data_IF_191276589068
#
_entry.id   IF_191276589068
#
_cell.length_a   1.000
_cell.length_b   1.000
_cell.length_c   1.000
_cell.angle_alpha   90.00
_cell.angle_beta   90.00
_cell.angle_gamma   90.00
#
_symmetry.space_group_name_H-M   'P 1'
#
loop_
_entity.id
_entity.type
_entity.pdbx_description
1 polymer ?
#
# COMPACT_ATOMS: atom_id res chain seq x y z
N UNK A 1 -37.16 -11.43 -57.70
CA UNK A 1 -36.10 -10.51 -58.33
C UNK A 1 -35.03 -9.99 -57.88
N UNK A 2 -34.19 -10.58 -57.59
CA UNK A 2 -32.79 -10.13 -57.94
C UNK A 2 -31.64 -11.06 -56.75
N UNK A 3 -30.66 -11.67 -57.73
CA UNK A 3 -29.74 -12.69 -57.29
C UNK A 3 -28.78 -12.78 -56.46
N UNK A 4 -28.49 -13.90 -54.98
CA UNK A 4 -28.31 -14.23 -54.17
C UNK A 4 -26.94 -15.33 -54.86
N UNK A 5 -25.82 -13.94 -55.12
CA UNK A 5 -24.16 -14.53 -55.17
C UNK A 5 -23.64 -15.13 -54.04
N UNK A 6 -23.57 -16.24 -54.10
CA UNK A 6 -22.34 -17.16 -53.13
C UNK A 6 -20.92 -16.73 -53.31
N UNK A 7 -20.30 -16.28 -52.21
CA UNK A 7 -18.64 -16.06 -52.29
C UNK A 7 -18.29 -17.21 -51.46
N UNK A 8 -17.63 -18.55 -52.06
CA UNK A 8 -17.22 -19.48 -51.31
C UNK A 8 -15.67 -18.99 -51.31
N UNK A 9 -15.09 -18.80 -49.67
CA UNK A 9 -13.76 -18.65 -49.77
C UNK A 9 -13.65 -20.41 -48.99
N UNK A 10 -12.31 -20.81 -50.01
CA UNK A 10 -11.44 -21.88 -49.50
C UNK A 10 -10.48 -21.40 -48.47
N UNK A 11 -10.32 -21.72 -47.25
CA UNK A 11 -9.68 -21.73 -46.39
C UNK A 11 -8.33 -22.85 -46.45
N UNK A 12 -7.16 -22.30 -46.69
CA UNK A 12 -6.04 -23.20 -47.03
C UNK A 12 -5.57 -23.67 -45.48
N UNK A 13 -5.07 -24.76 -45.29
CA UNK A 13 -4.79 -25.00 -43.99
C UNK A 13 -3.45 -25.14 -44.51
N UNK A 14 -2.39 -24.23 -43.52
CA UNK A 14 -0.89 -24.70 -43.79
C UNK A 14 -0.33 -25.13 -42.02
N UNK A 15 0.11 -26.18 -41.83
CA UNK A 15 0.40 -27.21 -41.23
C UNK A 15 2.06 -27.12 -41.09
N UNK A 16 2.11 -25.85 -39.90
CA UNK A 16 3.53 -25.48 -39.53
C UNK A 16 4.31 -26.67 -38.93
N UNK A 17 5.38 -27.42 -39.06
CA UNK A 17 6.03 -28.24 -38.38
C UNK A 17 7.40 -27.66 -37.63
N UNK A 18 7.19 -27.69 -36.35
CA UNK A 18 7.74 -27.35 -35.37
C UNK A 18 8.99 -28.02 -35.37
N UNK A 19 10.12 -27.73 -35.64
CA UNK A 19 11.44 -28.45 -35.66
C UNK A 19 11.91 -27.93 -34.19
N UNK A 20 12.80 -28.94 -33.32
CA UNK A 20 12.94 -29.19 -32.14
C UNK A 20 14.59 -29.00 -32.25
N UNK A 21 15.36 -27.99 -32.06
CA UNK A 21 16.56 -27.48 -32.26
C UNK A 21 16.97 -27.39 -30.94
N UNK A 22 18.19 -28.58 -30.27
CA UNK A 22 18.92 -29.02 -29.23
C UNK A 22 19.55 -27.26 -28.78
N UNK A 23 19.56 -26.39 -28.28
CA UNK A 23 20.63 -25.69 -27.89
C UNK A 23 21.40 -26.28 -26.77
N UNK A 24 22.91 -26.28 -27.05
CA UNK A 24 24.01 -26.72 -26.32
C UNK A 24 24.42 -25.04 -24.99
N UNK A 25 23.65 -25.85 -23.51
CA UNK A 25 24.10 -24.91 -22.88
C UNK A 25 25.65 -24.68 -22.73
N UNK A 26 26.05 -23.75 -23.16
CA UNK A 26 27.62 -23.23 -22.25
C UNK A 26 27.29 -22.13 -21.43
N UNK A 27 28.39 -22.87 -20.18
CA UNK A 27 27.84 -22.29 -18.91
C UNK A 27 28.76 -21.03 -18.79
N UNK A 28 28.75 -19.89 -18.73
CA UNK A 28 29.66 -18.78 -18.47
C UNK A 28 29.97 -18.99 -17.31
N UNK A 29 31.73 -18.58 -16.86
CA UNK A 29 32.13 -18.76 -15.27
C UNK A 29 31.93 -17.57 -14.84
N UNK A 30 31.53 -17.95 -13.30
CA UNK A 30 31.17 -17.21 -12.21
C UNK A 30 31.98 -16.09 -12.33
N UNK A 31 31.45 -14.61 -12.75
CA UNK A 31 32.64 -13.22 -12.04
C UNK A 31 31.80 -12.90 -11.08
N UNK A 32 32.62 -13.43 -9.54
CA UNK A 32 32.14 -12.70 -8.38
C UNK A 32 32.28 -11.24 -8.46
N UNK A 33 31.05 -10.71 -8.75
CA UNK A 33 30.43 -9.18 -8.65
C UNK A 33 30.07 -9.11 -7.08
N UNK A 34 31.18 -8.32 -6.41
CA UNK A 34 29.94 -8.13 -4.61
C UNK A 34 29.53 -6.69 -5.10
N UNK A 35 27.73 -6.99 -5.56
CA UNK A 35 27.13 -5.94 -5.41
C UNK A 35 26.57 -5.90 -4.30
N UNK A 36 26.56 -4.79 -4.00
CA UNK A 36 25.92 -4.31 -2.80
C UNK A 36 24.17 -4.38 -2.70
N UNK A 37 23.67 -5.50 -2.82
CA UNK A 37 22.24 -5.64 -3.28
C UNK A 37 20.99 -4.68 -2.41
N UNK A 38 20.74 -4.06 -3.12
CA UNK A 38 19.51 -2.64 -2.39
C UNK A 38 18.51 -3.61 -2.81
N UNK A 39 18.10 -4.01 -1.42
CA UNK A 39 17.01 -4.70 -1.84
C UNK A 39 15.45 -3.71 -1.69
N UNK A 40 15.28 -3.52 -3.10
CA UNK A 40 13.93 -3.19 -3.04
C UNK A 40 13.03 -3.47 -2.38
N UNK A 41 12.20 -2.57 -1.65
CA UNK A 41 11.16 -2.87 -0.67
C UNK A 41 9.79 -3.45 -1.40
N UNK A 42 9.40 -5.13 -1.35
CA UNK A 42 8.14 -5.48 -2.17
C UNK A 42 7.12 -5.65 -1.36
N UNK A 43 5.85 -5.19 -1.35
CA UNK A 43 4.75 -5.05 -1.05
C UNK A 43 4.88 -6.77 -0.24
N UNK A 44 4.00 -6.71 0.63
CA UNK A 44 3.96 -8.19 1.62
C UNK A 44 2.98 -8.34 1.25
N UNK A 45 2.62 -8.92 0.45
CA UNK A 45 1.33 -9.90 -0.24
C UNK A 45 0.90 -10.85 1.34
N UNK A 46 -0.13 -10.99 1.90
CA UNK A 46 -0.79 -11.91 3.10
C UNK A 46 -0.81 -13.66 2.26
N UNK A 47 -0.84 -14.53 2.69
CA UNK A 47 -1.12 -16.16 2.50
C UNK A 47 -2.38 -15.84 1.62
N UNK A 48 -3.48 -14.96 1.87
CA UNK A 48 -4.29 -15.08 1.63
C UNK A 48 -4.79 -14.08 0.23
N UNK A 49 -3.58 -13.31 -0.28
CA UNK A 49 -3.16 -12.68 -1.68
C UNK A 49 -4.09 -11.29 -0.71
N UNK A 50 -4.87 -10.72 0.82
CA UNK A 50 -5.06 -9.24 1.02
C UNK A 50 -3.89 -8.83 0.92
N UNK A 51 -4.52 -7.73 -0.47
CA UNK A 51 -3.04 -6.30 -0.65
C UNK A 51 -3.28 -4.87 -1.07
N UNK A 52 -2.08 -4.39 -0.05
CA UNK A 52 -2.16 -2.62 0.01
C UNK A 52 -1.10 -2.40 -0.76
N UNK A 53 -2.10 -0.98 -1.78
CA UNK A 53 -0.75 -0.63 -3.00
C UNK A 53 -1.30 0.94 -2.71
N UNK A 54 -0.44 1.67 -3.53
CA UNK A 54 -0.90 3.45 -4.11
C UNK A 54 -0.06 3.34 -5.45
N UNK A 55 -0.77 4.33 -6.13
CA UNK A 55 -0.26 4.83 -7.28
C UNK A 55 1.11 5.76 -6.95
N UNK A 56 0.74 6.62 -5.72
CA UNK A 56 2.04 7.13 -5.31
C UNK A 56 3.40 6.51 -4.97
N UNK A 57 3.01 5.50 -5.03
CA UNK A 57 4.39 4.37 -5.20
C UNK A 57 5.00 3.38 -6.01
N UNK A 58 5.89 3.76 -6.65
CA UNK A 58 6.49 3.47 -7.84
C UNK A 58 7.86 2.05 -7.52
N UNK A 59 7.89 1.09 -7.75
CA UNK A 59 9.01 0.30 -7.36
C UNK A 59 9.42 0.38 -6.09
N UNK A 60 8.47 0.20 -5.02
CA UNK A 60 9.17 1.00 -3.38
C UNK A 60 9.44 2.16 -3.17
N UNK A 61 9.44 3.24 -3.86
CA UNK A 61 10.12 4.59 -3.63
C UNK A 61 8.25 5.23 -4.02
N UNK A 62 7.80 6.38 -2.53
CA UNK A 62 7.42 7.24 -2.90
C UNK A 62 7.77 8.08 -4.12
N UNK A 63 6.67 8.46 -5.21
CA UNK A 63 7.07 9.74 -6.00
C UNK A 63 7.24 11.07 -5.58
N UNK A 64 7.95 11.79 -5.76
CA UNK A 64 8.55 13.24 -5.28
C UNK A 64 7.15 13.72 -5.82
N UNK A 65 6.02 13.82 -6.30
CA UNK A 65 4.70 14.63 -6.38
C UNK A 65 3.90 14.67 -4.99
N UNK A 66 3.97 13.72 -4.14
CA UNK A 66 3.53 13.08 -2.77
C UNK A 66 4.24 13.29 -1.67
N UNK A 67 5.66 14.26 -1.64
CA UNK A 67 6.44 14.57 -0.36
C UNK A 67 6.24 16.03 -0.25
N UNK A 68 6.68 16.03 0.86
CA UNK A 68 5.96 17.82 1.22
C UNK A 68 5.25 18.23 1.02
N UNK A 69 3.61 17.79 1.32
CA UNK A 69 2.93 18.53 0.78
C UNK A 69 2.33 19.69 1.65
N UNK A 70 1.81 20.67 0.99
CA UNK A 70 1.44 21.87 1.83
C UNK A 70 0.12 21.66 2.47
N UNK A 71 0.38 22.28 3.77
CA UNK A 71 -0.34 22.41 4.74
C UNK A 71 -1.81 23.25 4.47
N UNK A 72 -3.01 22.98 4.11
CA UNK A 72 -3.91 24.20 3.87
C UNK A 72 -4.90 24.08 4.77
N UNK A 73 -5.18 24.56 5.97
CA UNK A 73 -5.96 24.92 7.01
C UNK A 73 -5.46 23.55 7.99
N UNK A 74 -4.07 23.32 7.84
CA UNK A 74 -3.64 22.32 8.94
C UNK A 74 -4.17 20.98 8.21
N UNK A 75 -4.09 20.69 7.33
CA UNK A 75 -4.30 19.78 6.36
C UNK A 75 -3.27 19.16 4.94
N UNK A 76 -2.84 18.13 4.86
CA UNK A 76 -2.32 17.90 3.97
C UNK A 76 -2.84 16.77 3.04
N UNK A 77 -2.92 16.80 1.96
CA UNK A 77 -3.08 15.89 0.99
C UNK A 77 -2.54 14.10 0.95
N UNK A 78 -3.81 13.53 1.35
CA UNK A 78 -3.15 12.22 1.60
C UNK A 78 -2.66 11.11 0.35
N UNK A 79 -1.75 10.68 0.09
CA UNK A 79 -1.60 9.47 -0.81
C UNK A 79 -2.82 8.77 -1.19
N UNK A 80 -3.26 8.26 -2.53
CA UNK A 80 -3.93 7.24 -1.99
C UNK A 80 -3.87 6.05 -2.12
N UNK A 81 -4.42 5.68 -1.21
CA UNK A 81 -4.53 3.76 -1.32
C UNK A 81 -5.81 2.97 -2.07
N UNK A 82 -5.28 1.79 -2.02
CA UNK A 82 -6.33 0.96 -2.86
C UNK A 82 -5.85 -0.59 -2.09
N UNK A 83 -6.88 -1.65 -1.64
CA UNK A 83 -6.80 -2.92 -1.17
C UNK A 83 -7.72 -3.67 -2.15
N UNK A 84 -7.52 -5.27 -2.02
CA UNK A 84 -8.26 -6.22 -2.59
C UNK A 84 -7.76 -7.55 -1.92
N UNK A 85 -8.82 -8.32 -2.53
CA UNK A 85 -8.74 -9.77 -1.62
C UNK A 85 -8.78 -9.65 -0.48
N UNK A 86 -9.42 -8.64 0.20
CA UNK A 86 -9.80 -8.84 1.81
C UNK A 86 -10.90 -10.02 2.31
N UNK A 87 -10.47 -9.94 3.29
CA UNK A 87 -11.02 -11.31 4.10
C UNK A 87 -12.53 -11.36 4.02
N UNK A 88 -13.21 -12.26 3.14
CA UNK A 88 -14.76 -11.93 3.28
C UNK A 88 -15.65 -11.97 4.31
N UNK A 89 -14.63 -12.36 5.50
CA UNK A 89 -15.43 -12.02 7.07
C UNK A 89 -15.02 -11.08 7.85
N UNK A 90 -14.25 -9.63 6.86
CA UNK A 90 -13.95 -8.66 7.53
C UNK A 90 -15.11 -7.47 7.28
N UNK A 91 -15.30 -7.19 8.70
CA UNK A 91 -16.82 -6.14 8.77
C UNK A 91 -16.17 -4.80 8.43
N UNK A 92 -14.72 -4.39 9.36
CA UNK A 92 -14.13 -3.38 8.98
C UNK A 92 -12.73 -3.10 8.62
N UNK A 93 -11.68 -2.03 8.70
CA UNK A 93 -10.36 -2.14 8.37
C UNK A 93 -9.75 -0.61 9.09
N UNK A 94 -8.70 -0.47 9.39
CA UNK A 94 -7.91 0.17 10.41
C UNK A 94 -6.68 0.13 9.30
N UNK A 95 -5.99 1.45 9.59
CA UNK A 95 -5.00 1.88 8.77
C UNK A 95 -3.94 2.34 9.28
N UNK A 96 -2.63 2.24 9.51
CA UNK A 96 -1.99 2.93 9.99
C UNK A 96 -0.66 3.38 9.19
N UNK A 97 0.01 4.58 9.36
CA UNK A 97 1.52 4.86 8.53
C UNK A 97 2.52 5.49 9.34
N UNK A 98 3.29 4.32 9.46
CA UNK A 98 4.22 5.11 10.54
C UNK A 98 5.75 5.00 9.84
N UNK A 99 7.10 5.40 10.33
CA UNK A 99 8.36 5.75 10.11
C UNK A 99 9.08 5.49 11.25
N UNK A 100 10.29 4.72 11.73
CA UNK A 100 11.21 4.71 12.37
C UNK A 100 12.57 5.53 12.02
N UNK A 101 12.69 6.48 13.01
CA UNK A 101 13.64 8.23 12.87
C UNK A 101 14.75 6.98 12.53
N UNK A 102 14.92 6.20 13.70
CA UNK A 102 16.33 4.84 14.17
C UNK A 102 16.07 3.45 13.83
N UNK A 103 16.09 3.03 12.40
CA UNK A 103 15.62 1.74 12.47
C UNK A 103 16.04 0.38 13.04
N UNK A 104 17.64 0.80 14.03
CA UNK A 104 17.83 0.34 14.82
C UNK A 104 16.86 0.10 16.22
N UNK A 105 15.98 1.25 16.63
CA UNK A 105 15.14 1.69 17.47
C UNK A 105 13.57 1.40 17.27
N UNK A 106 12.47 0.20 17.49
CA UNK A 106 11.56 0.12 17.09
C UNK A 106 10.59 0.54 17.87
N UNK A 107 10.95 0.74 19.03
CA UNK A 107 10.53 1.87 20.58
C UNK A 107 10.02 3.33 19.98
N UNK A 108 10.45 3.69 19.08
CA UNK A 108 10.37 5.49 19.03
C UNK A 108 9.70 5.19 16.90
N UNK A 109 8.59 6.04 17.55
CA UNK A 109 8.30 6.03 15.94
C UNK A 109 7.32 7.36 16.05
N UNK A 110 7.32 7.18 14.05
CA UNK A 110 6.35 8.97 14.13
C UNK A 110 5.00 8.00 13.32
N UNK A 111 4.16 8.86 13.69
CA UNK A 111 2.71 8.28 12.98
C UNK A 111 2.35 8.79 12.05
N UNK A 112 2.15 8.80 10.65
CA UNK A 112 1.87 9.73 9.44
C UNK A 112 0.15 9.14 9.37
N UNK A 113 -0.51 8.14 9.44
CA UNK A 113 -2.08 7.86 9.14
C UNK A 113 -2.18 7.39 10.37
N UNK A 114 -3.30 7.29 10.83
CA UNK A 114 -4.38 6.32 11.72
C UNK A 114 -5.39 6.71 11.18
N UNK A 115 -6.11 5.37 10.31
CA UNK A 115 -7.69 5.41 10.37
C UNK A 115 -8.27 4.04 10.79
N UNK A 116 -9.78 4.47 11.81
CA UNK A 116 -10.20 3.63 11.92
C UNK A 116 -11.89 3.31 11.58
N UNK A 117 -12.58 2.64 11.88
CA UNK A 117 -14.41 1.80 11.30
C UNK A 117 -14.23 2.58 9.88
N UNK A 118 -13.24 2.27 8.93
CA UNK A 118 -13.42 1.97 7.53
C UNK A 118 -14.18 0.71 7.45
N UNK A 119 -15.66 1.00 6.81
CA UNK A 119 -16.44 0.03 6.16
C UNK A 119 -15.76 -0.95 5.21
N UNK A 120 -16.50 -2.29 5.23
CA UNK A 120 -16.02 -3.41 4.38
C UNK A 120 -16.56 -3.33 2.96
N UNK A 121 -17.16 -2.24 2.50
CA UNK A 121 -17.49 -1.79 1.18
C UNK A 121 -16.38 -0.74 0.50
N UNK A 122 -15.58 -0.23 1.07
CA UNK A 122 -14.67 0.68 0.94
C UNK A 122 -13.48 -0.48 0.80
N UNK A 123 -12.99 -0.06 -0.65
CA UNK A 123 -12.20 -0.36 -1.09
C UNK A 123 -10.68 0.51 -1.07
N UNK A 124 -10.78 1.55 -1.62
CA UNK A 124 -10.03 2.29 -1.69
C UNK A 124 -10.40 3.89 -1.39
N UNK A 125 -9.08 4.66 -0.83
CA UNK A 125 -9.04 6.08 -0.58
C UNK A 125 -8.26 6.87 -1.64
N UNK A 126 -9.03 7.53 -2.06
CA UNK A 126 -8.57 8.62 -3.29
C UNK A 126 -7.72 9.33 -2.56
N UNK A 127 -6.42 10.36 -3.79
CA UNK A 127 -5.84 10.94 -3.30
C UNK A 127 -6.62 12.51 -2.90
N UNK A 128 -5.87 12.80 -1.29
CA UNK A 128 -6.59 13.87 -0.84
C UNK A 128 -7.99 13.53 -0.26
N UNK A 129 -8.08 12.71 0.38
CA UNK A 129 -9.62 12.27 0.92
C UNK A 129 -9.44 11.29 2.35
N UNK A 130 -8.30 10.76 2.61
CA UNK A 130 -8.41 10.51 3.82
C UNK A 130 -8.58 11.01 5.03
N UNK A 131 -9.06 12.44 4.94
CA UNK A 131 -9.32 12.96 6.04
C UNK A 131 -11.15 13.62 5.70
N UNK A 132 -11.77 12.88 4.63
CA UNK A 132 -12.78 13.08 4.26
C UNK A 132 -14.60 12.00 4.14
N UNK A 133 -13.68 10.71 4.38
CA UNK A 133 -14.08 9.84 4.14
C UNK A 133 -14.86 9.40 5.93
N UNK A 134 -16.10 8.37 5.80
CA UNK A 134 -17.09 8.51 6.78
C UNK A 134 -16.23 6.92 7.57
N UNK A 135 -14.88 7.38 7.76
CA UNK A 135 -13.87 6.74 8.89
C UNK A 135 -13.43 7.40 10.21
N UNK A 136 -12.64 7.40 10.49
CA UNK A 136 -11.98 8.05 11.71
C UNK A 136 -10.63 7.98 11.41
N UNK A 137 -10.05 9.37 12.61
CA UNK A 137 -8.82 9.40 12.17
C UNK A 137 -7.92 10.07 13.81
N UNK A 138 -7.27 9.14 14.25
CA UNK A 138 -5.65 9.68 15.17
C UNK A 138 -5.10 10.44 14.93
N UNK A 139 -4.43 11.01 15.96
CA UNK A 139 -3.10 11.97 15.81
C UNK A 139 -2.00 11.17 15.02
N UNK A 140 -1.01 12.57 14.29
CA UNK A 140 -0.24 12.31 13.73
C UNK A 140 1.00 12.89 14.10
N UNK A 141 2.24 12.75 13.60
CA UNK A 141 3.44 13.25 14.30
C UNK A 141 3.54 14.63 14.64
N UNK A 142 2.57 15.03 14.33
CA UNK A 142 2.75 16.86 14.38
C UNK A 142 2.23 16.89 15.86
N UNK A 143 1.39 16.31 16.15
CA UNK A 143 0.40 16.02 17.51
C UNK A 143 -0.33 17.13 17.72
N UNK A 144 -1.14 17.61 16.90
CA UNK A 144 -1.96 19.09 16.76
C UNK A 144 -3.03 18.59 15.97
N UNK A 145 -2.93 17.93 15.01
CA UNK A 145 -3.58 17.93 13.89
C UNK A 145 -4.27 16.12 13.55
N UNK A 146 -5.66 16.35 13.24
CA UNK A 146 -6.30 15.34 12.82
C UNK A 146 -6.22 14.92 11.59
N UNK A 147 -4.86 14.50 11.44
CA UNK A 147 -5.26 14.29 9.34
C UNK A 147 -3.63 13.31 8.90
N UNK A 148 -3.42 13.22 7.65
CA UNK A 148 -2.05 12.53 6.80
C UNK A 148 -1.11 13.56 7.28
N UNK A 149 0.15 13.57 7.11
CA UNK A 149 0.90 13.87 7.41
C UNK A 149 2.13 13.14 6.06
N UNK A 150 2.82 14.23 4.89
CA UNK A 150 3.40 13.89 4.16
C UNK A 150 4.89 13.46 4.21
N UNK A 151 5.41 12.37 4.34
CA UNK A 151 6.73 12.00 4.28
C UNK A 151 7.72 13.24 3.90
N UNK A 152 8.29 14.13 4.80
CA UNK A 152 9.21 15.18 4.57
C UNK A 152 10.13 15.52 5.25
N UNK A 153 11.30 14.38 5.21
CA UNK A 153 12.41 14.41 5.74
C UNK A 153 13.46 15.90 5.58
N UNK A 154 14.08 16.17 6.62
CA UNK A 154 15.07 17.34 6.34
C UNK A 154 16.11 16.83 6.55
N UNK A 155 16.59 15.37 6.83
CA UNK A 155 17.86 15.04 6.38
C UNK A 155 17.67 14.16 5.20
N UNK A 156 18.75 14.09 4.55
CA UNK A 156 19.20 13.77 3.44
C UNK A 156 19.51 11.89 3.83
N UNK A 157 19.20 11.61 2.44
CA UNK A 157 19.29 9.90 2.97
C UNK A 157 17.78 8.94 2.18
N UNK A 158 17.67 7.74 2.70
CA UNK A 158 15.97 6.61 2.47
C UNK A 158 15.64 6.63 3.58
N UNK A 159 14.71 7.05 3.65
CA UNK A 159 13.42 6.92 4.78
C UNK A 159 12.57 5.95 4.43
N UNK A 160 12.51 4.93 5.13
CA UNK A 160 11.62 4.09 4.93
C UNK A 160 10.02 3.92 5.58
N UNK A 161 8.89 3.88 4.90
CA UNK A 161 7.33 4.22 5.86
C UNK A 161 6.81 2.71 5.76
N UNK A 162 6.38 2.45 6.59
CA UNK A 162 5.57 1.53 6.72
C UNK A 162 4.11 1.24 7.25
N UNK A 163 2.86 1.18 5.99
CA UNK A 163 1.55 1.61 5.59
C UNK A 163 0.87 -0.23 5.76
N UNK A 164 0.27 -0.08 6.76
CA UNK A 164 -0.32 -1.34 7.02
C UNK A 164 -1.79 -1.25 7.16
N UNK A 165 -2.39 -2.12 6.68
CA UNK A 165 -4.05 -2.37 6.57
C UNK A 165 -4.34 -3.52 7.48
N UNK A 166 -5.34 -2.98 8.48
CA UNK A 166 -6.09 -4.33 9.20
C UNK A 166 -7.67 -5.25 8.77
N UNK A 167 -7.70 -5.98 8.31
CA UNK A 167 -8.98 -6.06 8.25
C UNK A 167 -9.89 -7.32 9.74
N UNK A 168 -11.05 -6.23 9.87
CA UNK A 168 -11.06 -6.66 11.27
C UNK A 168 -12.69 -7.47 11.30
N UNK A 169 -12.44 -8.43 12.14
CA UNK A 169 -14.06 -9.31 12.24
C UNK A 169 -15.00 -8.09 12.71
N UNK A 170 -14.33 -6.94 13.58
CA UNK A 170 -15.40 -5.54 13.80
C UNK A 170 -14.63 -4.70 14.51
N UNK A 171 -15.37 -3.49 14.11
CA UNK A 171 -14.27 -1.94 14.74
C UNK A 171 -14.33 -2.45 16.35
N UNK A 172 -12.95 -1.97 16.83
CA UNK A 172 -12.91 -2.12 18.00
C UNK A 172 -13.49 -1.39 18.99
N UNK A 173 -14.61 -2.12 19.74
CA UNK A 173 -15.52 -1.11 20.67
C UNK A 173 -14.53 0.17 22.01
N UNK A 174 -13.61 -0.23 21.76
CA UNK A 174 -12.93 0.76 22.78
C UNK A 174 -12.39 1.73 21.84
N UNK A 175 -12.27 1.94 20.69
CA UNK A 175 -12.46 3.22 19.70
C UNK A 175 -13.46 4.22 19.89
N UNK A 176 -12.92 5.60 19.81
CA UNK A 176 -14.40 6.59 19.78
C UNK A 176 -14.53 6.46 18.56
N UNK A 177 -16.04 6.98 18.38
CA UNK A 177 -17.15 6.92 17.19
C UNK A 177 -16.71 8.77 15.97
N UNK A 178 -15.60 9.16 16.83
CA UNK A 178 -15.24 10.54 16.09
C UNK A 178 -13.75 10.47 16.23
N UNK A 179 -13.11 11.12 15.13
CA UNK A 179 -11.34 11.49 15.19
C UNK A 179 -10.84 12.08 16.37
N UNK A 180 -9.95 11.99 16.87
CA UNK A 180 -9.55 12.70 18.05
C UNK A 180 -8.34 12.29 17.59
N UNK A 181 -7.21 13.19 18.94
CA UNK A 181 -6.06 13.39 18.95
C UNK A 181 -5.65 12.17 19.95
N UNK A 182 -6.42 12.02 21.28
CA UNK A 182 -6.44 10.63 21.58
C UNK A 182 -6.18 9.46 21.47
N UNK A 183 -6.33 9.04 20.17
CA UNK A 183 -6.32 8.23 19.61
C UNK A 183 -4.50 8.44 18.91
N UNK A 184 -3.34 7.83 19.51
CA UNK A 184 -2.47 7.51 18.93
C UNK A 184 -1.85 5.91 18.34
N UNK A 185 -0.73 6.16 17.98
CA UNK A 185 -0.31 4.58 17.63
C UNK A 185 -0.56 3.11 17.99
N UNK A 186 -0.28 3.61 19.64
CA UNK A 186 -0.60 2.21 20.75
C UNK A 186 -1.90 2.19 20.84
N UNK A 187 -2.47 3.55 21.15
CA UNK A 187 -3.91 2.98 21.75
C UNK A 187 -4.82 2.45 20.45
N UNK A 188 -4.32 2.96 19.43
CA UNK A 188 -4.86 2.00 18.13
C UNK A 188 -4.67 1.02 18.07
N UNK A 189 -3.51 0.00 18.26
CA UNK A 189 -2.69 -0.85 17.79
C UNK A 189 -3.41 -1.87 19.33
N UNK A 190 -3.59 -0.94 20.22
CA UNK A 190 -4.13 -1.50 21.72
C UNK A 190 -5.21 -2.42 21.25
N UNK A 191 -6.52 -0.81 20.68
CA UNK A 191 -7.84 -1.34 20.47
C UNK A 191 -7.59 -2.70 19.19
N UNK A 192 -6.92 -2.83 18.07
CA UNK A 192 -7.11 -3.48 17.30
C UNK A 192 -6.62 -5.24 18.13
N UNK A 193 -5.59 -5.42 19.15
CA UNK A 193 -5.58 -6.25 19.77
C UNK A 193 -6.58 -6.47 20.79
N UNK A 194 -8.22 -6.24 20.15
CA UNK A 194 -9.00 -6.48 21.16
C UNK A 194 -10.37 -7.38 20.05
N UNK A 195 -9.97 -6.99 19.14
CA UNK A 195 -10.93 -8.01 17.83
C UNK A 195 -10.26 -9.21 17.27
N UNK A 196 -11.05 -9.64 16.82
CA UNK A 196 -9.95 -10.51 15.58
C UNK A 196 -9.80 -9.94 14.60
N UNK A 197 -7.79 -9.67 14.35
CA UNK A 197 -7.53 -9.67 13.16
C UNK A 197 -7.40 -10.85 12.03
N UNK A 198 -8.40 -10.51 11.07
CA UNK A 198 -8.55 -11.82 9.80
C UNK A 198 -7.47 -11.89 9.12
N UNK A 199 -7.09 -10.67 8.68
CA UNK A 199 -5.77 -10.85 8.10
C UNK A 199 -5.20 -9.33 7.76
N UNK A 200 -3.41 -8.92 7.57
CA UNK A 200 -3.01 -7.67 7.59
C UNK A 200 -2.35 -7.70 5.98
N UNK A 201 -2.43 -6.65 5.51
CA UNK A 201 -1.17 -6.27 4.40
C UNK A 201 -0.54 -4.68 4.69
N UNK A 202 0.47 -5.08 4.49
CA UNK A 202 1.82 -3.91 3.84
C UNK A 202 2.19 -3.53 2.95
N UNK A 203 2.12 -2.12 2.26
CA UNK A 203 3.20 -1.46 1.91
C UNK A 203 4.16 -0.77 2.53
N UNK A 204 5.69 -1.47 2.29
CA UNK A 204 6.35 -0.47 2.40
C UNK A 204 7.28 0.56 1.45
N UNK A 205 7.49 1.08 1.85
CA UNK A 205 8.19 1.89 0.67
C UNK A 205 8.99 3.00 1.47
N UNK A 206 9.93 3.41 0.47
CA UNK A 206 11.17 4.68 0.64
C UNK A 206 10.90 5.45 0.20
N UNK A 207 10.65 7.26 1.16
CA UNK A 207 11.01 8.54 0.52
C UNK A 207 12.67 8.71 0.51
N UNK A 208 13.23 9.41 -0.47
CA UNK A 208 14.50 9.62 -1.03
C UNK A 208 14.57 10.95 -0.63
N UNK A 209 15.65 11.93 0.42
CA UNK A 209 15.66 13.22 0.33
C UNK A 209 16.99 13.16 -0.02
N UNK A 210 17.60 14.05 -0.96
CA UNK A 210 18.72 14.30 -1.93
C UNK A 210 20.02 15.18 -0.76
#
# INVERSE_FOLDING_TARGET
>A
MNDIKHLFYFFALSIFTWACSKETVVTPAATTNTGTTTTTPTPTVSASGFKLTSTAVVNGVLLDAFKCEKKVNGIENSIPLAWENAPAKATSFAITMIHYPNSSDSTKYNSYLLLWGIDKTVNKILYAEANKGPWFMGVNKDGNNISYTSPCSAGAGTHQYILTIYALSETPATLPTKSTTAVTYEVLTKAISTVTVLDKAKLIFNSVTP
#
